data_IF_681727597756
#
_entry.id   IF_681727597756
#
_cell.length_a   1.000
_cell.length_b   1.000
_cell.length_c   1.000
_cell.angle_alpha   90.00
_cell.angle_beta   90.00
_cell.angle_gamma   90.00
#
_symmetry.space_group_name_H-M   'P 1'
#
loop_
_entity.id
_entity.type
_entity.pdbx_description
1 polymer ?
#
# COMPACT_ATOMS: atom_id res chain seq x y z
N UNK A 1 -0.17 2.89 -2.99
CA UNK A 1 -1.89 1.43 -2.93
C UNK A 1 -2.16 1.69 -1.71
N UNK A 2 -3.39 1.61 -1.61
CA UNK A 2 -4.42 1.69 0.43
C UNK A 2 -4.41 0.09 0.64
N UNK A 3 -3.66 0.11 2.04
CA UNK A 3 -3.42 -1.29 2.31
C UNK A 3 -4.04 -1.85 3.25
N UNK A 4 -4.19 -2.98 4.57
CA UNK A 4 -5.54 -2.98 5.46
C UNK A 4 -3.88 -2.91 6.79
N UNK A 5 -2.55 -3.39 6.33
CA UNK A 5 -1.43 -3.78 7.21
C UNK A 5 -0.18 -3.87 6.83
N UNK A 6 0.86 -3.33 7.37
CA UNK A 6 2.02 -3.46 7.03
C UNK A 6 2.81 -3.88 8.19
N UNK A 7 3.74 -4.91 8.27
CA UNK A 7 4.94 -5.77 8.72
C UNK A 7 6.10 -5.05 8.62
N UNK A 8 6.98 -5.23 9.49
CA UNK A 8 8.49 -4.03 9.63
C UNK A 8 8.78 -2.76 9.12
N UNK A 9 7.34 -1.65 9.30
CA UNK A 9 7.44 -0.21 9.57
C UNK A 9 7.04 0.00 10.73
N UNK A 10 8.14 1.53 11.23
CA UNK A 10 7.55 2.29 12.42
C UNK A 10 7.30 3.70 11.63
N UNK A 11 6.36 3.95 12.44
CA UNK A 11 5.08 4.70 12.64
C UNK A 11 6.19 6.30 13.11
N UNK A 12 5.87 7.74 12.07
CA UNK A 12 6.48 9.05 12.09
C UNK A 12 5.83 9.78 13.61
N UNK A 13 5.96 10.85 13.28
CA UNK A 13 5.03 12.11 13.88
C UNK A 13 3.51 11.74 12.98
N UNK A 14 3.09 12.26 13.84
CA UNK A 14 1.55 12.79 13.44
C UNK A 14 1.03 14.29 12.79
N UNK A 15 1.06 14.06 11.26
CA UNK A 15 1.14 15.99 10.62
C UNK A 15 -0.48 15.93 10.06
N UNK A 16 -0.99 16.37 10.19
CA UNK A 16 -2.35 17.34 9.38
C UNK A 16 -1.97 18.02 8.03
N UNK A 17 -2.26 17.07 7.08
CA UNK A 17 -2.00 17.09 5.06
C UNK A 17 -3.69 17.65 4.82
N UNK A 18 -3.97 18.66 4.14
CA UNK A 18 -4.96 18.57 3.20
C UNK A 18 -4.67 17.93 1.81
N UNK A 19 -5.47 17.17 1.57
CA UNK A 19 -5.84 16.09 0.49
C UNK A 19 -7.09 16.80 -0.37
N UNK A 20 -7.38 15.70 -1.41
CA UNK A 20 -8.55 16.01 -2.50
C UNK A 20 -9.66 15.76 -1.57
N UNK A 21 -9.26 14.54 -1.00
CA UNK A 21 -10.51 14.18 0.37
C UNK A 21 -11.13 15.02 1.21
N UNK A 22 -10.28 16.06 1.93
CA UNK A 22 -10.21 16.79 3.02
C UNK A 22 -8.88 16.81 3.58
N UNK A 23 -9.37 17.85 4.87
CA UNK A 23 -7.97 17.23 6.24
C UNK A 23 -7.87 16.23 6.33
N UNK A 24 -6.21 15.12 6.86
CA UNK A 24 -6.39 13.86 7.31
C UNK A 24 -5.41 14.32 8.30
N UNK A 25 -5.46 13.44 9.28
CA UNK A 25 -4.37 13.50 9.96
C UNK A 25 -3.38 12.28 9.53
N UNK A 26 -2.09 11.74 9.30
CA UNK A 26 -1.48 11.24 8.57
C UNK A 26 0.20 11.30 8.73
N UNK A 27 0.49 9.69 9.34
CA UNK A 27 2.18 9.33 10.17
C UNK A 27 2.59 8.51 8.97
N UNK A 28 3.83 9.12 8.55
CA UNK A 28 4.51 8.54 7.69
C UNK A 28 5.26 7.20 8.27
N UNK A 29 5.56 6.21 7.29
CA UNK A 29 6.07 5.12 8.35
C UNK A 29 7.50 4.82 7.00
N UNK A 30 8.17 4.32 8.19
CA UNK A 30 9.69 3.92 7.43
C UNK A 30 9.86 2.14 7.78
N UNK A 31 10.75 2.24 7.03
CA UNK A 31 11.36 0.61 7.12
C UNK A 31 11.76 0.20 7.54
N UNK A 32 12.19 -0.54 8.64
CA UNK A 32 13.06 -0.73 9.52
C UNK A 32 14.29 -1.26 9.35
N UNK A 33 14.13 -2.32 7.84
CA UNK A 33 15.69 -2.64 7.50
C UNK A 33 16.32 -1.41 6.89
N UNK A 34 16.13 -0.31 6.21
CA UNK A 34 16.59 0.39 5.69
C UNK A 34 16.34 1.85 5.83
N UNK A 35 15.65 2.37 7.00
CA UNK A 35 15.04 3.60 7.78
C UNK A 35 14.42 4.52 6.26
N UNK A 36 14.48 4.07 4.93
CA UNK A 36 13.77 4.81 4.16
C UNK A 36 12.61 4.80 4.33
N UNK A 37 11.57 6.01 4.49
CA UNK A 37 9.96 6.39 3.88
C UNK A 37 9.45 5.55 3.13
N UNK A 38 8.63 4.10 3.26
CA UNK A 38 7.99 3.53 2.14
C UNK A 38 6.35 4.05 1.81
N UNK A 39 5.67 4.85 3.01
CA UNK A 39 4.86 5.49 2.77
C UNK A 39 4.11 6.28 3.77
N UNK A 40 2.97 6.03 4.21
CA UNK A 40 2.45 6.68 5.24
C UNK A 40 1.12 5.77 5.61
N UNK A 41 0.50 6.46 6.76
CA UNK A 41 -0.42 5.84 7.51
C UNK A 41 -1.74 6.81 8.01
N UNK A 42 -2.99 6.73 8.09
CA UNK A 42 -4.28 7.48 8.21
C UNK A 42 -4.07 7.08 9.42
N UNK A 43 -4.49 8.10 10.30
CA UNK A 43 -4.31 8.17 11.85
C UNK A 43 -5.46 8.64 11.92
N UNK A 44 -6.22 9.86 11.34
CA UNK A 44 -7.74 10.02 11.60
C UNK A 44 -8.20 11.31 10.34
N UNK A 45 -9.21 10.89 10.05
CA UNK A 45 -10.27 11.66 8.55
C UNK A 45 -10.86 12.78 9.80
N UNK A 46 -11.15 13.71 9.40
CA UNK A 46 -11.85 14.74 10.22
C UNK A 46 -13.39 15.11 9.61
N UNK A 47 -13.69 14.35 8.06
CA UNK A 47 -15.13 14.06 7.35
C UNK A 47 -15.52 13.09 7.79
N UNK A 48 -16.68 12.37 8.78
CA UNK A 48 -17.10 11.35 8.78
C UNK A 48 -17.29 9.95 7.21
N UNK A 49 -17.03 10.67 6.39
CA UNK A 49 -17.10 9.84 4.92
C UNK A 49 -15.60 9.36 4.96
N UNK A 50 -14.78 10.33 5.18
CA UNK A 50 -13.40 9.10 5.15
C UNK A 50 -13.21 8.98 5.98
N UNK A 51 -14.14 8.22 7.61
CA UNK A 51 -12.81 7.64 8.69
C UNK A 51 -13.03 5.85 8.35
N UNK A 52 -13.71 5.32 6.85
CA UNK A 52 -12.89 3.97 6.51
C UNK A 52 -11.83 4.18 6.22
N UNK A 53 -10.99 5.43 5.89
CA UNK A 53 -9.60 5.16 5.62
C UNK A 53 -8.32 5.00 6.88
N UNK A 54 -9.17 5.65 7.70
CA UNK A 54 -8.37 5.40 9.52
C UNK A 54 -8.15 4.03 9.62
N UNK A 55 -6.50 4.02 10.20
CA UNK A 55 -5.57 2.34 9.95
C UNK A 55 -5.10 2.10 9.08
N UNK A 56 -5.12 2.41 7.77
CA UNK A 56 -5.21 2.30 6.62
C UNK A 56 -3.87 2.67 6.00
N UNK A 57 -2.60 2.29 5.82
CA UNK A 57 -1.63 2.80 4.89
C UNK A 57 -1.70 2.76 3.36
N UNK A 58 -0.93 3.74 3.04
CA UNK A 58 -0.81 4.21 1.68
C UNK A 58 0.64 3.47 1.11
N UNK A 59 1.04 2.67 0.50
CA UNK A 59 2.50 2.35 0.12
C UNK A 59 2.75 2.47 -1.43
N UNK A 60 4.15 3.30 -1.06
CA UNK A 60 4.72 3.84 -3.00
C UNK A 60 5.57 2.74 -3.01
N UNK A 61 4.63 2.14 -4.63
CA UNK A 61 5.38 0.82 -5.24
C UNK A 61 6.77 0.70 -5.63
N UNK A 62 7.16 1.96 -5.60
CA UNK A 62 8.46 2.26 -6.34
C UNK A 62 9.26 1.71 -5.27
N UNK A 63 9.12 2.08 -4.07
CA UNK A 63 9.99 1.89 -2.82
C UNK A 63 10.03 0.65 -2.36
N UNK A 64 9.05 0.06 -2.42
CA UNK A 64 8.75 -1.62 -1.95
C UNK A 64 9.01 -2.56 -2.62
N UNK A 65 8.94 -2.21 -4.18
CA UNK A 65 9.48 -3.38 -4.93
C UNK A 65 10.85 -3.66 -6.30
N UNK A 66 11.25 -1.98 -5.88
CA UNK A 66 12.45 -1.86 -6.94
C UNK A 66 12.07 -1.45 -8.45
N UNK A 67 13.00 -0.93 -9.12
CA UNK A 67 12.29 -0.80 -10.70
C UNK A 67 11.83 -1.65 -11.43
N UNK A 68 11.67 -2.95 -11.19
CA UNK A 68 11.35 -4.34 -11.90
C UNK A 68 10.38 -4.84 -10.88
N UNK A 69 8.86 -3.73 -11.35
CA UNK A 69 7.74 -4.04 -10.75
C UNK A 69 7.10 -5.12 -11.24
N UNK A 70 7.47 -6.45 -10.66
CA UNK A 70 7.00 -7.97 -10.67
C UNK A 70 5.28 -7.54 -10.47
N UNK A 71 5.22 -8.11 -11.56
CA UNK A 71 3.09 -8.31 -11.50
C UNK A 71 2.76 -9.00 -10.23
N UNK A 72 2.27 -8.26 -9.66
CA UNK A 72 1.35 -8.61 -8.56
C UNK A 72 -0.14 -9.17 -8.98
N UNK A 73 -0.41 -10.88 -9.56
CA UNK A 73 -1.18 -11.28 -10.63
C UNK A 73 -2.11 -10.63 -9.80
N UNK A 74 -3.17 -10.25 -10.85
CA UNK A 74 -4.24 -10.36 -10.86
C UNK A 74 -5.72 -11.54 -11.21
N UNK A 75 -5.89 -12.27 -10.14
CA UNK A 75 -6.62 -13.31 -9.98
C UNK A 75 -7.86 -13.11 -11.06
N UNK A 76 -7.54 -13.12 -12.66
CA UNK A 76 -8.94 -12.96 -13.44
C UNK A 76 -9.14 -14.44 -13.55
N UNK A 77 -10.35 -14.48 -12.96
CA UNK A 77 -10.92 -15.87 -12.84
C UNK A 77 -11.04 -16.07 -14.34
N UNK A 78 -10.88 -17.68 -14.89
CA UNK A 78 -11.52 -18.43 -15.60
C UNK A 78 -10.85 -18.25 -17.13
N UNK A 79 -9.72 -18.68 -17.50
CA UNK A 79 -10.29 -19.50 -18.96
C UNK A 79 -9.76 -20.50 -19.25
N UNK A 80 -10.23 -22.35 -19.41
CA UNK A 80 -9.62 -23.25 -19.81
C UNK A 80 -8.52 -23.16 -20.58
N UNK A 81 -7.83 -24.33 -21.20
CA UNK A 81 -7.07 -24.98 -22.33
C UNK A 81 -5.65 -24.78 -21.77
N UNK A 82 -4.74 -26.21 -21.23
CA UNK A 82 -5.06 -26.97 -21.45
C UNK A 82 -4.11 -27.81 -22.67
N UNK A 83 -3.21 -28.34 -22.16
CA UNK A 83 -2.60 -29.66 -23.33
C UNK A 83 -0.84 -29.36 -22.61
N UNK A 84 -0.42 -30.93 -22.42
CA UNK A 84 0.69 -31.48 -22.10
C UNK A 84 2.14 -30.94 -22.69
N UNK A 85 3.13 -31.26 -21.92
CA UNK A 85 4.58 -31.27 -22.86
C UNK A 85 4.93 -31.53 -23.43
N UNK A 86 6.11 -31.83 -24.29
CA UNK A 86 7.38 -32.19 -24.72
C UNK A 86 7.65 -33.71 -25.77
N UNK A 87 8.05 -33.44 -26.66
CA UNK A 87 8.94 -34.24 -27.50
C UNK A 87 9.36 -35.48 -27.27
N UNK A 88 9.17 -36.13 -28.45
CA UNK A 88 9.92 -36.95 -28.64
C UNK A 88 10.50 -37.58 -30.57
#
# INVERSE_FOLDING_TARGET
>A
MLVVGSVNVTSGVKEDRMMITGMHTVSDIFCVGCGSIVGWKYEAAHEKSQRYKEGKFILERYKVSGPDGSHYFVTHDAHVGGSDVDDV
#
